data_IF_964564674197
#
_entry.id   IF_964564674197
#
_cell.length_a   1.000
_cell.length_b   1.000
_cell.length_c   1.000
_cell.angle_alpha   90.00
_cell.angle_beta   90.00
_cell.angle_gamma   90.00
#
_symmetry.space_group_name_H-M   'P 1'
#
loop_
_entity.id
_entity.type
_entity.pdbx_description
1 polymer ?
#
# COMPACT_ATOMS: atom_id res chain seq x y z
N UNK A 1 0.26 28.82 4.07
CA UNK A 1 -0.75 28.17 3.44
C UNK A 1 0.28 27.05 3.37
N UNK A 2 -0.44 25.53 3.24
CA UNK A 2 0.63 24.22 3.86
C UNK A 2 0.33 24.13 2.28
N UNK A 3 1.89 23.39 1.89
CA UNK A 3 2.16 22.35 0.84
C UNK A 3 1.42 20.78 1.00
N UNK A 4 1.01 20.97 -0.07
CA UNK A 4 0.76 19.21 0.08
C UNK A 4 1.99 18.42 0.49
N UNK A 5 1.50 17.39 1.04
CA UNK A 5 2.18 15.88 1.38
C UNK A 5 2.25 15.27 0.16
N UNK A 6 3.82 15.14 -0.26
CA UNK A 6 4.57 14.31 -1.56
C UNK A 6 4.12 12.92 -0.57
N UNK A 7 4.01 11.51 -1.32
CA UNK A 7 4.44 10.49 -0.66
C UNK A 7 4.86 9.36 -2.14
N UNK A 8 5.85 8.57 -1.99
CA UNK A 8 5.82 7.37 -2.49
C UNK A 8 4.71 6.14 -2.31
N UNK A 9 4.09 5.64 -3.11
CA UNK A 9 3.31 4.63 -3.22
C UNK A 9 3.47 3.31 -3.85
N UNK A 10 4.00 2.25 -3.26
CA UNK A 10 4.33 0.85 -3.46
C UNK A 10 2.92 0.52 -4.10
N UNK A 11 2.71 -0.30 -5.91
CA UNK A 11 1.65 -1.17 -5.55
C UNK A 11 2.52 -2.69 -6.12
N UNK A 12 1.44 -3.55 -5.79
CA UNK A 12 2.09 -4.95 -5.86
C UNK A 12 1.19 -5.92 -6.46
N UNK A 13 1.07 -6.34 -7.39
CA UNK A 13 0.65 -6.99 -8.08
C UNK A 13 1.16 -8.26 -8.91
N UNK A 14 0.79 -9.08 -9.22
CA UNK A 14 1.48 -9.71 -10.08
C UNK A 14 0.88 -9.55 -12.23
N UNK A 15 -0.15 -8.73 -11.86
CA UNK A 15 -1.16 -8.66 -12.88
C UNK A 15 -0.57 -6.81 -13.33
N UNK A 16 -0.08 -6.62 -14.39
CA UNK A 16 -0.02 -5.05 -14.66
C UNK A 16 -1.64 -4.10 -15.05
N UNK A 17 -2.22 -4.85 -15.37
CA UNK A 17 -3.61 -4.44 -15.78
C UNK A 17 -4.10 -4.14 -14.04
N UNK A 18 -3.71 -5.02 -13.37
CA UNK A 18 -4.57 -4.78 -11.57
C UNK A 18 -3.68 -3.61 -10.90
N UNK A 19 -2.81 -3.77 -11.17
CA UNK A 19 -1.84 -2.26 -11.15
C UNK A 19 -2.00 -0.89 -11.64
N UNK A 20 -2.00 -1.09 -12.95
CA UNK A 20 -3.12 0.17 -13.48
C UNK A 20 -3.92 0.68 -13.12
N UNK A 21 -4.93 -0.43 -12.84
CA UNK A 21 -6.26 -0.14 -12.54
C UNK A 21 -6.38 0.95 -11.02
N UNK A 22 -5.54 0.10 -10.05
CA UNK A 22 -5.33 0.60 -8.67
C UNK A 22 -4.76 2.29 -9.07
N UNK A 23 -3.65 1.98 -9.38
CA UNK A 23 -2.84 3.70 -10.32
C UNK A 23 -4.60 4.99 -10.50
N UNK A 24 -5.23 4.18 -11.39
CA UNK A 24 -6.17 4.93 -12.06
C UNK A 24 -6.93 5.60 -10.72
N UNK A 25 -7.67 4.63 -10.71
CA UNK A 25 -8.14 4.66 -9.36
C UNK A 25 -8.05 6.12 -8.32
N UNK A 26 -6.60 5.86 -7.73
CA UNK A 26 -6.06 6.75 -6.72
C UNK A 26 -5.85 8.08 -7.58
N UNK A 27 -5.13 8.17 -8.44
CA UNK A 27 -5.17 9.34 -9.08
C UNK A 27 -3.28 9.78 -8.69
N UNK A 28 -2.84 11.07 -9.39
CA UNK A 28 -1.67 11.41 -8.80
C UNK A 28 -2.01 12.51 -7.32
N UNK A 29 -2.81 12.80 -7.29
CA UNK A 29 -2.91 13.33 -6.06
C UNK A 29 -4.64 13.22 -5.64
N UNK A 30 -4.35 11.87 -4.50
CA UNK A 30 -5.49 11.81 -3.91
C UNK A 30 -6.55 12.68 -3.39
N UNK A 31 -5.79 13.62 -2.64
CA UNK A 31 -6.37 15.33 -1.92
C UNK A 31 -5.91 16.00 -1.74
N UNK A 32 -6.74 17.20 -1.89
CA UNK A 32 -5.84 18.60 -1.94
C UNK A 32 -4.72 18.96 -1.17
N UNK A 33 -4.76 17.55 -0.01
CA UNK A 33 -3.53 18.28 0.58
C UNK A 33 -2.38 16.88 0.64
N UNK A 34 -2.73 15.94 -0.15
CA UNK A 34 -1.49 15.15 -0.31
C UNK A 34 -1.69 14.84 -1.87
N UNK A 35 -0.31 15.26 -2.53
CA UNK A 35 0.18 14.79 -3.34
C UNK A 35 1.44 15.55 -4.17
N UNK A 36 2.20 15.72 -5.32
CA UNK A 36 1.64 14.18 -5.81
C UNK A 36 2.57 12.92 -5.42
N UNK A 37 2.06 12.13 -6.04
CA UNK A 37 1.98 10.74 -5.60
C UNK A 37 3.28 9.81 -6.99
N UNK A 38 4.70 9.85 -6.47
CA UNK A 38 5.73 8.89 -6.74
C UNK A 38 4.94 7.21 -6.98
N UNK A 39 4.89 6.36 -7.83
CA UNK A 39 5.02 5.24 -7.56
C UNK A 39 5.85 4.11 -8.20
N UNK A 40 5.69 3.12 -7.64
CA UNK A 40 6.99 1.69 -7.08
C UNK A 40 5.92 0.92 -7.73
N UNK A 41 6.05 0.05 -8.70
CA UNK A 41 5.27 -1.32 -8.90
C UNK A 41 6.45 -2.34 -9.19
N UNK A 42 5.87 -3.12 -8.37
CA UNK A 42 6.59 -4.67 -7.86
C UNK A 42 5.24 -5.92 -8.58
N UNK A 43 5.95 -6.74 -9.20
CA UNK A 43 5.52 -8.01 -9.69
C UNK A 43 5.62 -9.05 -8.60
N UNK A 44 6.90 -9.00 -7.93
CA UNK A 44 6.65 -10.00 -6.90
C UNK A 44 6.66 -9.56 -5.32
N UNK A 45 6.66 -10.74 -4.50
CA UNK A 45 6.97 -10.61 -2.98
C UNK A 45 8.07 -10.19 -2.51
N UNK A 46 9.37 -10.54 -3.22
CA UNK A 46 10.51 -10.22 -3.36
C UNK A 46 10.94 -8.56 -3.53
N UNK A 47 10.42 -8.27 -4.76
CA UNK A 47 10.04 -7.06 -5.52
C UNK A 47 9.51 -6.05 -4.09
N UNK A 48 8.86 -6.57 -3.27
CA UNK A 48 8.47 -5.45 -2.21
C UNK A 48 9.16 -5.61 -0.77
N UNK A 49 9.79 -6.99 -0.37
CA UNK A 49 10.50 -7.02 0.61
C UNK A 49 11.50 -5.78 -0.15
N UNK A 50 12.53 -5.90 -1.56
CA UNK A 50 13.31 -5.10 -1.53
C UNK A 50 13.65 -3.33 -1.58
N UNK A 51 12.55 -3.20 -2.18
CA UNK A 51 11.60 -1.71 -2.05
C UNK A 51 12.00 -1.02 -0.84
N UNK A 52 11.06 -1.61 0.19
CA UNK A 52 11.39 -1.70 1.41
C UNK A 52 12.32 -1.56 2.21
N UNK A 53 13.36 -2.31 1.89
CA UNK A 53 14.99 -2.47 2.29
C UNK A 53 15.14 -0.89 1.75
N UNK A 54 15.24 -0.72 0.83
CA UNK A 54 15.90 0.63 0.34
C UNK A 54 15.47 2.01 0.55
N UNK A 55 14.16 1.66 1.48
CA UNK A 55 13.78 2.82 2.17
C UNK A 55 12.89 3.79 1.12
N UNK A 56 11.91 4.94 1.70
CA UNK A 56 11.44 6.19 1.12
C UNK A 56 9.91 5.43 0.34
N UNK A 57 9.44 4.47 1.05
CA UNK A 57 7.85 4.17 0.73
C UNK A 57 7.34 4.36 2.25
N UNK A 58 6.01 5.22 1.34
CA UNK A 58 5.25 5.58 2.50
C UNK A 58 3.86 4.75 2.69
N UNK A 59 3.32 4.16 1.20
CA UNK A 59 2.07 3.51 1.63
C UNK A 59 2.37 2.26 0.48
N UNK A 60 2.09 0.91 0.86
CA UNK A 60 1.98 -0.36 0.06
C UNK A 60 1.00 -0.45 -0.12
N UNK A 61 0.32 -0.82 -1.17
CA UNK A 61 -0.99 -1.47 -1.78
C UNK A 61 -0.54 -2.69 -2.43
N UNK A 62 -1.14 -3.46 -2.05
CA UNK A 62 -1.36 -5.19 -2.22
C UNK A 62 -2.12 -5.87 -2.27
N UNK A 63 -2.14 -6.26 -3.30
CA UNK A 63 -3.31 -7.17 -3.93
C UNK A 63 -3.13 -8.70 -3.43
N UNK A 64 -4.50 -8.67 -2.63
CA UNK A 64 -4.63 -10.08 -2.05
C UNK A 64 -5.05 -11.26 -3.12
N UNK A 65 -4.99 -11.54 -4.33
CA UNK A 65 -4.58 -12.75 -5.21
C UNK A 65 -3.68 -12.35 -6.08
N UNK A 66 -2.47 -11.66 -5.84
CA UNK A 66 -1.34 -11.47 -6.56
C UNK A 66 -0.68 -13.20 -6.26
N UNK A 67 0.05 -13.99 -7.43
CA UNK A 67 0.42 -15.06 -7.35
C UNK A 67 2.20 -14.63 -7.85
N UNK A 68 2.50 -15.83 -7.39
CA UNK A 68 2.89 -17.00 -6.03
C UNK A 68 2.37 -16.55 -5.05
N UNK A 69 2.35 -15.11 -4.84
CA UNK A 69 2.21 -14.91 -3.20
C UNK A 69 1.22 -13.64 -3.32
N UNK A 70 0.15 -13.78 -2.34
CA UNK A 70 -0.60 -13.06 -2.07
C UNK A 70 -0.49 -11.71 -1.21
N UNK A 71 -0.80 -10.66 -1.46
CA UNK A 71 -0.49 -9.65 -0.78
C UNK A 71 -0.79 -10.03 0.63
N UNK A 72 -1.96 -10.77 0.89
CA UNK A 72 -2.07 -10.91 2.31
C UNK A 72 -0.75 -11.11 3.23
N UNK A 73 -0.38 -12.25 2.36
CA UNK A 73 1.22 -12.78 2.92
C UNK A 73 1.96 -11.93 2.87
N UNK A 74 2.36 -11.11 2.00
CA UNK A 74 2.98 -10.08 1.80
C UNK A 74 2.89 -9.02 3.35
N UNK A 75 1.49 -8.46 3.58
CA UNK A 75 1.37 -7.81 4.47
C UNK A 75 1.78 -8.07 5.54
N UNK A 76 1.84 -9.36 6.06
CA UNK A 76 2.21 -10.35 7.14
C UNK A 76 3.49 -10.46 7.13
N UNK A 77 4.02 -10.68 6.48
CA UNK A 77 5.65 -10.68 6.25
C UNK A 77 6.29 -9.73 6.82
N UNK A 78 5.94 -8.48 5.95
CA UNK A 78 6.30 -7.33 6.02
C UNK A 78 6.32 -6.61 7.62
N UNK A 79 4.91 -6.66 8.05
CA UNK A 79 4.49 -6.38 9.58
C UNK A 79 5.83 -7.16 10.55
N UNK A 80 5.99 -8.28 10.31
CA UNK A 80 6.21 -9.19 11.41
C UNK A 80 8.45 -9.04 11.12
N UNK A 81 8.73 -8.85 9.89
CA UNK A 81 10.02 -8.28 9.43
C UNK A 81 10.69 -7.41 9.76
N UNK A 82 10.02 -5.83 9.41
CA UNK A 82 10.46 -4.64 8.97
C UNK A 82 9.79 -4.19 10.64
N UNK A 83 10.70 -3.18 11.52
CA UNK A 83 10.89 -2.39 12.57
C UNK A 83 9.69 -1.75 12.48
N UNK A 84 9.73 -0.56 11.83
CA UNK A 84 9.31 0.40 11.37
C UNK A 84 8.25 0.37 9.90
N UNK A 85 7.61 -0.32 9.64
CA UNK A 85 6.89 -0.85 8.06
C UNK A 85 6.29 0.71 7.53
N UNK A 86 6.33 0.66 6.64
CA UNK A 86 4.85 1.67 5.68
C UNK A 86 3.53 0.98 6.05
N UNK A 87 3.06 2.27 5.20
CA UNK A 87 1.37 1.74 5.49
C UNK A 87 1.45 0.68 5.11
N UNK A 88 0.50 -0.45 5.14
CA UNK A 88 0.06 -1.41 4.12
C UNK A 88 -1.54 -1.42 4.23
N UNK A 89 -2.08 -1.01 3.51
CA UNK A 89 -3.50 -1.66 2.80
C UNK A 89 -3.57 -2.70 1.74
N UNK A 90 -4.39 -3.66 2.18
CA UNK A 90 -4.61 -4.80 1.41
C UNK A 90 -6.01 -4.89 0.09
N UNK A 91 -5.72 -5.29 -0.80
CA UNK A 91 -6.65 -5.53 -1.88
C UNK A 91 -7.53 -6.56 -1.59
N UNK A 92 -8.89 -6.92 -1.24
CA UNK A 92 -9.26 -7.77 -1.88
C UNK A 92 -10.94 -8.02 -2.52
N UNK A 93 -10.43 -9.58 -3.47
CA UNK A 93 -11.94 -9.48 -4.62
C UNK A 93 -13.17 -9.59 -3.47
N UNK A 94 -13.37 -10.28 -2.61
CA UNK A 94 -14.52 -10.30 -1.49
C UNK A 94 -14.74 -10.31 -0.95
N UNK A 95 -15.84 -9.41 0.22
CA UNK A 95 -16.25 -9.23 1.10
C UNK A 95 -16.07 -10.74 2.26
N UNK A 96 -16.11 -11.49 1.79
CA UNK A 96 -16.02 -12.69 2.75
C UNK A 96 -14.74 -12.99 3.40
N UNK A 97 -13.55 -12.67 2.56
CA UNK A 97 -12.72 -12.28 2.96
C UNK A 97 -11.72 -11.02 3.61
N UNK A 98 -12.71 -10.13 4.40
CA UNK A 98 -12.48 -9.44 5.77
C UNK A 98 -11.22 -9.83 6.73
N UNK A 99 -11.78 -11.18 7.48
CA UNK A 99 -11.07 -11.40 8.24
C UNK A 99 -9.81 -11.61 7.73
N UNK A 100 -9.40 -11.72 6.82
CA UNK A 100 -7.98 -12.28 6.17
C UNK A 100 -7.22 -10.98 6.24
N UNK A 101 -8.08 -10.11 6.00
CA UNK A 101 -7.16 -8.55 5.89
C UNK A 101 -6.68 -8.36 7.54
N UNK A 102 -7.25 -8.24 8.58
CA UNK A 102 -7.72 -8.66 9.88
C UNK A 102 -5.51 -9.05 10.24
N UNK A 103 -5.98 -10.95 9.76
CA UNK A 103 -5.21 -11.54 9.84
C UNK A 103 -3.10 -11.27 9.60
N UNK A 104 -3.64 -10.60 8.04
CA UNK A 104 -2.60 -9.65 7.24
C UNK A 104 -2.07 -8.61 7.94
N UNK A 105 -2.29 -8.14 9.88
CA UNK A 105 -1.85 -6.76 10.01
C UNK A 105 -2.32 -5.69 8.95
N UNK A 106 -3.13 -5.40 7.90
CA UNK A 106 -3.08 -4.55 7.25
C UNK A 106 -3.35 -3.23 8.25
N UNK A 107 -3.43 -1.92 7.76
CA UNK A 107 -3.91 -0.98 8.09
C UNK A 107 -5.25 -0.56 7.48
N UNK A 108 -5.10 -0.43 6.47
CA UNK A 108 -6.51 -0.19 5.32
C UNK A 108 -6.74 -1.84 4.38
N UNK A 109 -8.09 -1.91 4.23
CA UNK A 109 -8.01 -2.60 3.04
C UNK A 109 -9.16 -1.86 2.13
N UNK A 110 -9.03 -2.59 0.81
CA UNK A 110 -9.57 -1.95 -0.16
C UNK A 110 -10.32 -2.88 -1.26
N UNK A 111 -11.48 -3.03 -1.54
CA UNK A 111 -12.22 -3.80 -2.31
C UNK A 111 -12.12 -3.73 -4.23
N UNK A 112 -11.94 -4.93 -4.64
CA UNK A 112 -11.57 -4.78 -6.45
C UNK A 112 -13.13 -5.42 -6.96
N UNK A 113 -13.53 -4.69 -7.77
CA UNK A 113 -12.57 -3.56 -8.40
C UNK A 113 -12.84 -2.70 -7.64
N UNK A 114 -11.38 -1.54 -7.79
CA UNK A 114 -11.65 -0.35 -6.95
C UNK A 114 -12.34 0.81 -7.32
N UNK A 115 -12.71 1.09 -6.02
CA UNK A 115 -13.62 2.03 -6.30
C UNK A 115 -13.11 3.62 -6.31
N UNK A 116 -13.19 4.33 -7.65
CA UNK A 116 -12.06 5.63 -7.78
C UNK A 116 -12.83 6.97 -6.53
N UNK A 117 -14.37 6.67 -6.22
CA UNK A 117 -14.34 7.29 -4.96
C UNK A 117 -13.92 6.87 -3.20
N UNK A 118 -13.84 5.98 -3.28
CA UNK A 118 -13.15 5.65 -1.60
C UNK A 118 -11.58 5.62 -1.85
N UNK A 119 -11.20 4.86 -2.84
CA UNK A 119 -9.57 4.49 -3.11
C UNK A 119 -8.30 6.20 -2.34
N UNK A 120 -9.04 7.02 -3.10
CA UNK A 120 -8.06 8.00 -3.03
C UNK A 120 -8.46 8.18 -1.32
N UNK A 121 -9.63 8.64 -1.08
CA UNK A 121 -9.59 9.14 0.77
C UNK A 121 -8.69 7.81 1.59
N UNK A 122 -9.11 7.05 1.46
CA UNK A 122 -7.94 5.62 2.42
C UNK A 122 -6.44 6.16 2.23
N UNK A 123 -6.44 6.40 1.03
CA UNK A 123 -4.91 6.29 0.71
C UNK A 123 -4.52 7.81 1.27
N UNK A 124 -4.96 9.10 1.12
CA UNK A 124 -4.73 10.21 1.77
C UNK A 124 -4.67 9.59 3.35
N UNK A 125 -5.24 9.25 3.83
CA UNK A 125 -5.95 8.81 5.10
C UNK A 125 -4.05 8.13 5.77
N UNK A 126 -3.61 7.61 5.26
CA UNK A 126 -2.31 6.60 5.42
C UNK A 126 -1.26 7.22 5.13
N UNK A 127 -1.30 8.65 3.81
CA UNK A 127 -0.33 9.14 4.26
C UNK A 127 0.01 10.14 5.26
N UNK A 128 -0.87 11.06 5.32
CA UNK A 128 -1.78 11.80 6.84
C UNK A 128 -0.61 10.96 7.99
N UNK A 129 -1.84 9.88 7.99
CA UNK A 129 -0.86 9.34 9.68
C UNK A 129 0.71 8.51 9.36
N UNK A 130 0.81 8.74 8.17
CA UNK A 130 2.52 7.80 8.37
C UNK A 130 3.07 9.41 8.40
N UNK A 131 2.72 10.17 7.66
CA UNK A 131 3.32 12.17 8.00
C UNK A 131 3.48 12.35 9.68
N UNK A 132 2.59 11.87 10.24
CA UNK A 132 2.88 12.57 11.98
C UNK A 132 2.97 11.88 12.53
N UNK A 133 4.00 10.90 12.19
CA UNK A 133 5.00 10.00 13.20
C UNK A 133 6.33 9.97 12.74
N UNK A 134 7.82 10.46 13.21
CA UNK A 134 8.78 10.22 12.94
C UNK A 134 9.18 8.71 12.88
N UNK A 135 9.60 7.95 11.32
CA UNK A 135 9.92 7.02 11.04
C UNK A 135 11.05 6.38 10.33
N UNK A 136 11.61 5.25 10.66
CA UNK A 136 12.63 4.54 9.67
C UNK A 136 12.19 3.43 9.69
N UNK A 137 12.32 2.97 8.15
CA UNK A 137 11.77 1.24 7.51
C UNK A 137 12.82 0.48 7.82
N UNK A 138 12.97 -0.37 8.39
CA UNK A 138 14.36 -0.94 8.30
C UNK A 138 13.92 -2.97 8.95
N UNK A 139 14.49 -3.62 8.82
CA UNK A 139 13.87 -5.33 9.14
C UNK A 139 14.79 -5.18 10.56
N UNK A 140 14.05 -5.72 11.14
CA UNK A 140 13.49 -6.28 12.73
C UNK A 140 15.13 -6.95 12.64
N UNK A 141 15.98 -6.98 14.12
CA UNK A 141 16.78 -7.91 14.24
C UNK A 141 16.77 -9.05 14.49
#
# INVERSE_FOLDING_TARGET
MTEPLPATVLVYSHRSDVREAIRTAIGRRPAADVGPLSWVECETGGDVVAAIDRGGIDVCILDGEAQPMGGLAVSRQVKEEVADPPALCVLIARQADRWLAHWSYADATLYYPVDPLAAPDVVAGLVRDRASRPHVSRRRA
#
